data_IF_974711150770
#
_entry.id   IF_974711150770
#
_cell.length_a   1.000
_cell.length_b   1.000
_cell.length_c   1.000
_cell.angle_alpha   90.00
_cell.angle_beta   90.00
_cell.angle_gamma   90.00
#
_symmetry.space_group_name_H-M   'P 1'
#
loop_
_entity.id
_entity.type
_entity.pdbx_description
1 polymer ?
#
# COMPACT_ATOMS: atom_id res chain seq x y z
N UNK A 1 19.68 4.26 2.52
CA UNK A 1 18.16 4.58 2.02
C UNK A 1 17.22 3.38 2.66
N UNK A 2 16.28 3.62 3.48
CA UNK A 2 15.64 2.48 4.46
C UNK A 2 14.85 1.69 3.87
N UNK A 3 13.89 0.70 3.89
CA UNK A 3 12.79 0.00 2.91
C UNK A 3 11.90 -0.63 4.07
N UNK A 4 10.60 -0.20 4.01
CA UNK A 4 9.80 -0.97 4.85
C UNK A 4 8.43 -1.48 3.78
N UNK A 5 8.58 -2.64 4.46
CA UNK A 5 6.65 -3.24 3.85
C UNK A 5 5.82 -2.90 4.31
N UNK A 6 4.72 -2.67 3.69
CA UNK A 6 3.37 -2.56 4.40
C UNK A 6 2.55 -3.15 3.39
N UNK A 7 1.58 -3.74 4.39
CA UNK A 7 0.24 -5.13 3.57
C UNK A 7 -1.18 -3.53 3.70
N UNK A 8 -1.46 -3.66 2.64
CA UNK A 8 -2.44 -2.90 2.32
C UNK A 8 -4.00 -3.62 1.91
N UNK A 9 -4.98 -3.60 3.06
CA UNK A 9 -5.80 -4.05 2.99
C UNK A 9 -7.26 -3.35 3.32
N UNK A 10 -8.20 -4.00 1.36
CA UNK A 10 -8.81 -3.18 1.46
C UNK A 10 -10.07 -3.93 1.38
N UNK A 11 -11.26 -3.55 1.84
CA UNK A 11 -12.42 -4.75 2.28
C UNK A 11 -14.09 -3.57 2.26
N UNK A 12 -14.47 -4.22 1.63
CA UNK A 12 -16.09 -3.40 1.59
C UNK A 12 -16.51 -3.99 0.28
N UNK A 13 -17.94 -3.53 -0.01
CA UNK A 13 -18.88 -3.65 -0.98
C UNK A 13 -17.89 -3.36 -2.33
N UNK A 14 -18.10 -4.51 -3.27
CA UNK A 14 -17.52 -4.50 -4.32
C UNK A 14 -17.73 -3.38 -5.27
N UNK A 15 -16.38 -2.49 -5.86
CA UNK A 15 -17.05 -1.24 -7.04
C UNK A 15 -16.33 -1.15 -8.14
N UNK A 16 -16.82 -1.16 -9.32
CA UNK A 16 -15.77 -0.55 -10.23
C UNK A 16 -14.93 0.30 -10.14
N UNK A 17 -13.95 -0.22 -10.67
CA UNK A 17 -12.05 0.64 -10.26
C UNK A 17 -11.62 1.36 -9.25
N UNK A 18 -12.17 0.28 -7.95
CA UNK A 18 -11.16 0.29 -6.99
C UNK A 18 -9.55 -0.39 -7.20
N UNK A 19 -9.17 -1.51 -8.07
CA UNK A 19 -7.95 -1.59 -7.98
C UNK A 19 -7.37 -0.58 -9.22
N UNK A 20 -7.94 -0.43 -9.86
CA UNK A 20 -7.40 0.78 -10.86
C UNK A 20 -7.33 2.23 -10.13
N UNK A 21 -7.92 2.64 -9.35
CA UNK A 21 -7.39 3.98 -8.45
C UNK A 21 -6.39 3.54 -7.60
N UNK A 22 -6.19 2.30 -6.83
CA UNK A 22 -5.44 2.10 -6.01
C UNK A 22 -4.10 1.95 -6.82
N UNK A 23 -3.87 1.39 -8.04
CA UNK A 23 -2.45 1.09 -8.42
C UNK A 23 -2.05 3.10 -9.22
N UNK A 24 -3.34 3.29 -9.64
CA UNK A 24 -3.19 5.05 -9.96
C UNK A 24 -2.45 6.08 -8.79
N UNK A 25 -3.14 5.66 -7.86
CA UNK A 25 -2.85 6.13 -6.59
C UNK A 25 -1.15 5.77 -6.06
N UNK A 26 -0.87 4.59 -6.31
CA UNK A 26 0.69 4.20 -5.73
C UNK A 26 1.54 4.62 -6.77
N UNK A 27 1.18 4.76 -7.93
CA UNK A 27 2.00 4.79 -9.08
C UNK A 27 2.74 6.56 -9.05
N UNK A 28 1.77 7.29 -7.89
CA UNK A 28 2.22 8.84 -7.32
C UNK A 28 3.17 8.79 -6.91
N UNK A 29 3.98 7.96 -6.06
CA UNK A 29 4.54 7.58 -4.78
C UNK A 29 5.89 6.31 -4.94
N UNK A 30 7.20 6.88 -4.17
CA UNK A 30 8.13 5.55 -4.09
C UNK A 30 7.97 4.58 -4.04
N UNK A 31 6.72 3.51 -4.28
CA UNK A 31 6.53 2.49 -3.58
C UNK A 31 6.82 1.15 -4.97
N UNK A 32 7.52 0.35 -4.43
CA UNK A 32 7.14 -1.32 -5.27
C UNK A 32 6.13 -2.06 -5.00
N UNK A 33 5.13 -2.32 -5.78
CA UNK A 33 4.26 -3.42 -5.64
C UNK A 33 4.81 -4.55 -5.30
N UNK A 34 4.73 -5.34 -4.50
CA UNK A 34 5.41 -6.88 -4.31
C UNK A 34 4.55 -8.05 -4.63
N UNK A 35 2.67 -7.80 -4.36
CA UNK A 35 2.41 -8.82 -4.25
C UNK A 35 0.72 -8.19 -4.49
N UNK A 36 -0.22 -8.57 -4.87
CA UNK A 36 -1.44 -8.13 -4.99
C UNK A 36 -2.38 -9.47 -4.87
N UNK A 37 -3.50 -9.86 -3.72
CA UNK A 37 -4.78 -10.93 -4.05
C UNK A 37 -6.01 -9.97 -3.71
N UNK A 38 -6.70 -10.64 -5.06
CA UNK A 38 -7.98 -9.82 -4.87
C UNK A 38 -8.92 -10.98 -5.01
N UNK A 39 -10.38 -11.07 -3.46
CA UNK A 39 -11.23 -11.98 -3.38
C UNK A 39 -12.75 -10.96 -3.58
N UNK A 40 -13.40 -12.06 -4.73
CA UNK A 40 -14.94 -11.05 -4.30
C UNK A 40 -15.60 -12.20 -3.87
N UNK A 41 -16.42 -11.96 -2.88
CA UNK A 41 -17.57 -13.18 -2.42
C UNK A 41 -19.04 -12.64 -2.75
N UNK A 42 -19.90 -12.61 -2.88
CA UNK A 42 -21.14 -11.97 -2.84
C UNK A 42 -21.00 -10.48 -2.78
N UNK A 43 -20.56 -9.98 -3.97
CA UNK A 43 -20.10 -8.69 -4.00
C UNK A 43 -19.37 -7.76 -2.36
N UNK A 44 -18.79 -8.24 -2.00
CA UNK A 44 -17.78 -7.98 -1.11
C UNK A 44 -16.31 -8.12 -1.61
N UNK A 45 -15.78 -7.38 -1.80
CA UNK A 45 -14.54 -6.77 -2.42
C UNK A 45 -13.58 -7.28 -0.93
N UNK A 46 -12.55 -7.86 -0.62
CA UNK A 46 -11.44 -8.15 -0.67
C UNK A 46 -10.53 -7.58 -1.39
N UNK A 47 -9.18 -6.77 -1.16
CA UNK A 47 -7.79 -6.66 -1.85
C UNK A 47 -6.61 -6.05 -0.90
N UNK A 48 -5.96 -7.09 -1.35
CA UNK A 48 -4.46 -7.32 -0.49
C UNK A 48 -3.42 -6.50 -1.38
N UNK A 49 -2.71 -5.86 -1.22
CA UNK A 49 -1.47 -5.10 -1.69
C UNK A 49 -0.48 -5.00 -0.72
N UNK A 50 1.07 -6.17 -0.86
CA UNK A 50 2.39 -5.88 -0.46
C UNK A 50 2.76 -5.15 -0.77
N UNK A 51 3.42 -3.56 -0.65
CA UNK A 51 4.62 -2.64 -0.96
C UNK A 51 5.55 -3.06 -0.19
N UNK A 52 6.19 -2.16 -1.03
CA UNK A 52 7.79 -1.56 -0.52
C UNK A 52 7.93 -0.36 -0.68
N UNK A 53 8.22 0.48 0.78
CA UNK A 53 8.35 1.72 0.37
C UNK A 53 9.72 2.45 0.64
N UNK A 54 10.26 3.22 -0.04
CA UNK A 54 11.31 3.84 -0.23
C UNK A 54 11.22 4.74 0.78
N UNK A 55 11.88 4.29 2.15
CA UNK A 55 12.01 5.85 3.19
C UNK A 55 13.59 6.33 3.15
N UNK A 56 13.57 7.58 2.23
CA UNK A 56 14.43 8.46 2.77
C UNK A 56 14.18 9.12 4.61
N UNK A 57 15.68 8.39 5.30
CA UNK A 57 15.02 8.58 6.37
C UNK A 57 15.18 10.23 7.20
N UNK A 58 13.90 9.96 6.90
CA UNK A 58 13.17 11.70 7.91
C UNK A 58 12.16 11.17 9.21
N UNK A 59 13.15 10.73 10.14
CA UNK A 59 12.34 10.08 11.78
C UNK A 59 13.28 9.76 12.44
N UNK A 60 14.20 9.08 12.52
CA UNK A 60 15.16 9.13 13.75
C UNK A 60 16.25 9.16 14.23
N UNK A 61 16.79 10.13 13.82
CA UNK A 61 18.02 11.13 14.08
C UNK A 61 18.01 12.23 15.03
N UNK A 62 16.59 12.71 14.88
CA UNK A 62 16.57 13.82 15.94
C UNK A 62 15.86 13.99 16.93
N UNK A 63 15.28 12.65 17.23
CA UNK A 63 14.91 12.56 19.03
C UNK A 63 16.09 12.19 20.09
N UNK A 64 17.51 11.64 19.50
CA UNK A 64 18.24 10.92 20.01
C UNK A 64 19.56 12.25 20.57
N UNK A 65 19.29 13.82 19.87
CA UNK A 65 20.05 14.72 20.30
C UNK A 65 19.45 15.86 21.07
N UNK A 66 18.37 15.69 22.02
CA UNK A 66 17.27 16.66 22.95
C UNK A 66 17.36 16.06 23.99
#
# INVERSE_FOLDING_TARGET
MTSQTLLLTFSGTDRPGVTKTLFATLAAHPVTVLDVEQLVVRGRLVLSALVNVETSGIGNDEIMSR
#
